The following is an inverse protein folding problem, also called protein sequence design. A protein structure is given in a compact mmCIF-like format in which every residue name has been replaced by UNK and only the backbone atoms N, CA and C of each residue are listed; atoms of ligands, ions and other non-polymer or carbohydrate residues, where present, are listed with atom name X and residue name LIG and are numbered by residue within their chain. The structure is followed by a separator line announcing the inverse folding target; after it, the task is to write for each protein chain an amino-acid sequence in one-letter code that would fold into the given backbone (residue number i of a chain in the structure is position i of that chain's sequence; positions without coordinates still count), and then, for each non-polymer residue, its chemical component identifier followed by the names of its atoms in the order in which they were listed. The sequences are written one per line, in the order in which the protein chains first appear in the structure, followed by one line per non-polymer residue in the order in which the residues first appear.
data_IF_552325494522
#
_entry.id   IF_552325494522
#
_cell.length_a   1.000
_cell.length_b   1.000
_cell.length_c   1.000
_cell.angle_alpha   90.00
_cell.angle_beta   90.00
_cell.angle_gamma   90.00
#
_symmetry.space_group_name_H-M   'P 1'
#
loop_
_entity.id
_entity.type
_entity.pdbx_description
1 polymer ?
#
# COMPACT_ATOMS: atom_id res chain seq x y z
N UNK A 1 -3.47 -19.82 27.05
CA UNK A 1 -2.05 -20.89 26.01
C UNK A 1 -0.96 -19.27 25.16
N UNK A 2 -1.41 -18.11 25.14
CA UNK A 2 -0.54 -17.03 24.38
C UNK A 2 1.27 -16.98 24.86
N UNK A 3 1.53 -17.79 26.25
CA UNK A 3 2.23 -17.98 26.57
C UNK A 3 3.33 -18.51 25.96
N UNK A 4 3.44 -19.26 25.53
CA UNK A 4 4.10 -20.42 24.60
C UNK A 4 4.72 -19.46 23.36
N UNK A 5 3.79 -18.62 23.11
CA UNK A 5 3.97 -17.99 21.85
C UNK A 5 5.01 -16.74 22.36
N UNK A 6 4.32 -15.65 23.21
CA UNK A 6 5.30 -14.74 23.77
C UNK A 6 5.88 -14.42 24.84
N UNK A 7 5.78 -15.36 25.68
CA UNK A 7 6.95 -15.22 26.74
C UNK A 7 7.93 -15.68 26.74
N UNK A 8 9.37 -14.63 27.18
CA UNK A 8 10.46 -15.07 26.78
C UNK A 8 10.62 -16.53 28.45
N UNK A 9 11.65 -17.90 28.36
CA UNK A 9 11.59 -18.20 29.05
C UNK A 9 13.07 -19.09 28.38
N UNK A 10 13.05 -20.43 29.38
CA UNK A 10 14.43 -21.24 28.94
C UNK A 10 14.42 -21.61 28.17
N UNK A 11 13.28 -22.44 26.67
CA UNK A 11 12.76 -23.11 26.04
C UNK A 11 12.08 -22.31 24.97
N UNK A 12 11.78 -20.88 24.91
CA UNK A 12 11.33 -20.09 24.51
C UNK A 12 12.06 -18.88 24.26
N UNK A 13 11.85 -18.25 22.64
CA UNK A 13 12.12 -17.03 22.22
C UNK A 13 11.18 -15.83 22.73
N UNK A 14 10.04 -15.72 22.60
CA UNK A 14 9.18 -15.37 22.94
C UNK A 14 9.26 -14.36 21.53
N UNK A 15 8.37 -13.40 21.97
CA UNK A 15 7.51 -12.29 20.44
C UNK A 15 8.47 -11.41 19.38
N UNK A 16 10.35 -11.37 19.86
CA UNK A 16 11.00 -10.73 19.14
C UNK A 16 11.76 -11.67 18.08
N UNK A 17 11.99 -11.13 16.86
CA UNK A 17 12.36 -12.04 16.10
C UNK A 17 13.16 -11.46 14.86
N UNK A 18 14.28 -11.37 15.20
CA UNK A 18 15.35 -10.89 14.03
C UNK A 18 14.81 -11.42 12.18
N UNK A 19 14.23 -10.64 11.57
CA UNK A 19 13.84 -10.77 10.03
C UNK A 19 14.54 -9.99 9.30
N UNK A 20 14.29 -10.20 7.97
CA UNK A 20 14.52 -9.76 6.78
C UNK A 20 13.32 -9.30 5.78
N UNK A 21 13.38 -7.89 5.64
CA UNK A 21 11.73 -7.79 5.18
C UNK A 21 12.17 -6.71 3.83
N UNK A 22 11.13 -6.52 2.95
CA UNK A 22 11.36 -6.19 1.95
C UNK A 22 10.92 -4.36 2.30
N UNK A 23 11.47 -3.47 2.00
CA UNK A 23 11.07 -2.22 2.17
C UNK A 23 11.62 -0.93 1.24
N UNK A 24 10.33 0.01 0.83
CA UNK A 24 10.31 0.44 0.13
C UNK A 24 11.32 2.11 0.41
N UNK A 25 12.12 2.16 -1.10
CA UNK A 25 13.47 3.60 -0.42
C UNK A 25 12.89 4.76 -1.51
N UNK A 26 13.03 6.16 -1.22
CA UNK A 26 12.63 7.07 -2.14
C UNK A 26 12.89 7.33 -3.18
N UNK A 27 14.62 6.41 -3.73
CA UNK A 27 15.10 6.40 -4.85
C UNK A 27 16.48 5.39 -4.80
N UNK A 28 16.81 5.33 -5.73
CA UNK A 28 17.98 4.14 -6.19
C UNK A 28 19.28 4.38 -5.45
N UNK A 29 19.29 5.49 -4.69
CA UNK A 29 20.64 5.18 -3.53
C UNK A 29 20.35 4.62 -2.61
N UNK A 30 19.15 3.90 -2.04
CA UNK A 30 19.00 3.27 -0.94
C UNK A 30 19.31 4.01 0.36
N UNK A 31 18.99 5.29 0.39
CA UNK A 31 19.32 6.18 1.73
C UNK A 31 18.42 6.56 2.64
N UNK A 32 17.32 6.68 1.94
CA UNK A 32 16.67 7.21 3.10
C UNK A 32 14.87 6.02 2.51
N UNK A 33 14.10 5.85 3.69
CA UNK A 33 12.77 5.11 3.12
C UNK A 33 11.91 5.95 3.27
N UNK A 34 10.74 5.11 2.02
CA UNK A 34 9.27 6.00 1.78
C UNK A 34 8.72 5.43 3.46
N UNK A 35 8.45 6.76 3.88
CA UNK A 35 7.50 6.57 5.10
C UNK A 35 6.21 6.12 4.35
N UNK A 36 5.89 5.19 5.64
CA UNK A 36 4.48 4.78 5.06
C UNK A 36 3.35 5.39 5.91
N UNK A 37 2.55 5.80 4.68
CA UNK A 37 1.08 6.46 5.27
C UNK A 37 1.01 5.70 6.50
N UNK A 38 -0.65 6.72 6.80
CA UNK A 38 -1.33 5.70 8.15
C UNK A 38 -2.17 4.88 7.71
N UNK A 39 -2.75 4.92 5.97
CA UNK A 39 -3.58 3.52 5.27
C UNK A 39 -2.46 2.42 5.04
N UNK A 40 -1.11 2.73 5.87
CA UNK A 40 -0.50 1.50 5.01
C UNK A 40 0.16 1.14 6.28
N UNK A 41 -0.14 1.94 7.51
CA UNK A 41 0.18 0.84 8.81
C UNK A 41 -0.11 -0.39 8.66
N UNK A 42 -1.28 -0.78 8.52
CA UNK A 42 -1.39 -2.49 8.56
C UNK A 42 -0.69 -3.94 7.79
N UNK A 43 0.55 -2.73 6.81
CA UNK A 43 0.86 -3.72 5.96
C UNK A 43 2.60 -4.47 6.96
N UNK A 44 2.81 -3.83 8.07
CA UNK A 44 3.39 -4.59 9.15
C UNK A 44 4.68 -5.06 8.74
N UNK A 45 4.92 -6.34 8.62
CA UNK A 45 6.00 -7.29 8.20
C UNK A 45 5.93 -7.40 6.61
N UNK A 46 4.38 -7.08 5.66
CA UNK A 46 5.13 -7.28 4.22
C UNK A 46 5.43 -6.16 3.50
N UNK A 47 6.05 -6.29 2.15
CA UNK A 47 6.69 -5.26 1.59
C UNK A 47 5.50 -4.24 1.26
N UNK A 48 5.79 -3.32 0.46
CA UNK A 48 5.38 -2.07 0.48
C UNK A 48 4.16 -2.67 -0.91
N UNK A 49 3.12 -1.77 -0.76
CA UNK A 49 2.12 -1.94 -2.06
C UNK A 49 3.22 -2.04 -3.41
N UNK A 50 3.06 -2.56 -4.35
CA UNK A 50 2.94 -2.34 -5.89
C UNK A 50 1.86 -2.57 -6.51
N UNK A 51 1.45 -1.52 -6.92
CA UNK A 51 0.42 -1.46 -8.10
C UNK A 51 0.76 -1.40 -9.59
N UNK A 52 0.14 -2.11 -10.45
CA UNK A 52 -0.19 -2.25 -11.65
C UNK A 52 -1.19 -2.11 -11.80
N UNK A 53 -1.05 -2.04 -13.87
CA UNK A 53 -2.27 -1.88 -14.32
C UNK A 53 -2.27 -3.32 -15.81
N UNK A 54 -3.10 -3.41 -16.38
CA UNK A 54 -3.16 -4.35 -17.31
C UNK A 54 -2.00 -3.62 -18.67
N UNK A 55 -1.25 -3.98 -19.01
CA UNK A 55 -0.20 -3.30 -20.22
C UNK A 55 1.12 -3.08 -19.18
N UNK A 56 0.90 -2.66 -18.11
CA UNK A 56 2.19 -1.93 -17.99
C UNK A 56 3.60 -2.97 -17.83
N UNK A 57 4.76 -2.05 -17.51
CA UNK A 57 5.99 -2.87 -17.00
C UNK A 57 6.40 -2.37 -15.93
N UNK A 58 6.77 -3.15 -14.70
CA UNK A 58 6.90 -2.92 -13.59
C UNK A 58 8.46 -3.48 -13.41
N UNK A 59 8.99 -1.94 -13.01
CA UNK A 59 10.53 -2.16 -13.03
C UNK A 59 10.77 -1.94 -11.32
N UNK A 60 11.46 -3.15 -10.80
CA UNK A 60 11.99 -2.93 -9.69
C UNK A 60 13.37 -3.18 -9.46
N UNK A 61 14.04 -1.69 -9.33
CA UNK A 61 15.28 -1.60 -8.28
C UNK A 61 15.62 -2.35 -6.83
N UNK A 62 15.87 -3.49 -7.01
CA UNK A 62 15.86 -4.04 -5.52
C UNK A 62 17.45 -4.12 -5.10
N UNK A 63 17.79 -3.43 -4.18
CA UNK A 63 18.95 -4.04 -3.13
C UNK A 63 19.39 -4.71 -2.42
N UNK A 64 19.91 -5.32 -2.55
CA UNK A 64 20.50 -6.55 -0.94
C UNK A 64 21.32 -5.69 0.26
N UNK A 65 20.64 -5.50 0.80
CA UNK A 65 21.21 -5.00 2.19
C UNK A 65 21.49 -5.99 3.53
N UNK A 66 20.81 -7.23 3.06
CA UNK A 66 20.54 -8.44 3.89
C UNK A 66 22.33 -8.63 3.98
N UNK A 67 22.39 -10.29 4.61
CA UNK A 67 23.68 -10.96 4.77
C UNK A 67 23.87 -11.85 4.20
N UNK A 68 23.22 -12.06 3.16
CA UNK A 68 22.88 -13.67 2.25
C UNK A 68 22.27 -13.19 0.96
N UNK A 69 22.09 -14.08 -0.27
CA UNK A 69 21.70 -14.00 -1.29
C UNK A 69 19.81 -14.08 -1.45
N UNK A 70 19.84 -13.16 -1.79
CA UNK A 70 17.90 -12.94 -1.95
C UNK A 70 17.55 -12.38 -3.50
N UNK A 71 16.35 -12.37 -3.46
CA UNK A 71 15.72 -11.97 -4.98
C UNK A 71 14.00 -11.46 -4.70
N UNK A 72 13.82 -11.17 -5.76
CA UNK A 72 12.52 -10.85 -5.86
C UNK A 72 11.37 -11.37 -7.03
N UNK A 73 10.76 -12.22 -6.89
CA UNK A 73 9.83 -12.69 -8.19
C UNK A 73 8.42 -12.25 -7.28
N UNK A 74 7.16 -12.68 -8.45
CA UNK A 74 5.75 -12.60 -8.27
C UNK A 74 4.91 -13.42 -8.69
N UNK A 75 3.69 -13.73 -8.74
CA UNK A 75 2.90 -14.50 -8.98
C UNK A 75 2.24 -13.61 -10.06
N UNK A 76 1.62 -14.53 -11.04
CA UNK A 76 0.97 -13.77 -11.70
C UNK A 76 1.51 -12.56 -13.11
N UNK A 77 2.79 -12.39 -13.20
CA UNK A 77 3.21 -11.37 -13.82
C UNK A 77 4.52 -12.77 -15.01
N UNK A 78 4.92 -11.92 -15.63
CA UNK A 78 6.02 -12.47 -17.13
C UNK A 78 6.61 -11.89 -17.09
N UNK A 79 7.82 -12.77 -16.62
CA UNK A 79 9.15 -12.08 -16.39
C UNK A 79 9.78 -12.35 -17.55
N UNK A 80 10.80 -11.63 -18.05
CA UNK A 80 11.80 -11.65 -19.47
C UNK A 80 12.33 -12.78 -19.13
N UNK A 81 12.28 -13.54 -20.37
CA UNK A 81 13.42 -14.89 -20.07
C UNK A 81 14.56 -15.09 -20.68
N UNK A 82 15.15 -13.63 -20.93
CA UNK A 82 16.78 -13.30 -20.91
C UNK A 82 17.32 -12.83 -19.33
N UNK A 83 16.26 -12.82 -18.39
CA UNK A 83 16.89 -12.20 -16.71
C UNK A 83 16.25 -13.59 -16.21
N UNK A 84 17.42 -14.88 -16.40
CA UNK A 84 17.31 -15.64 -14.76
C UNK A 84 16.86 -15.16 -13.90
N UNK A 85 16.14 -15.54 -13.21
CA UNK A 85 15.99 -15.02 -11.82
C UNK A 85 17.37 -14.82 -10.96
N UNK A 86 17.48 -13.36 -11.05
CA UNK A 86 18.92 -12.43 -10.56
C UNK A 86 18.76 -12.54 -9.57
N UNK A 87 19.48 -13.45 -8.90
CA UNK A 87 19.73 -13.70 -6.92
C UNK A 87 20.65 -12.78 -6.93
N UNK A 88 20.16 -11.54 -6.39
CA UNK A 88 21.10 -10.61 -5.59
C UNK A 88 22.45 -11.05 -4.56
N UNK A 89 23.45 -11.16 -4.20
CA UNK A 89 24.25 -11.36 -3.75
C UNK A 89 24.04 -9.78 -2.74
N UNK A 90 24.66 -10.26 -0.92
CA UNK A 90 24.86 -9.23 -0.59
C UNK A 90 25.50 -7.76 -0.84
N UNK A 91 24.65 -6.49 -0.77
CA UNK A 91 25.49 -5.54 -1.35
C UNK A 91 25.07 -5.19 -2.79
N UNK A 92 24.64 -6.24 -3.48
CA UNK A 92 24.23 -5.99 -5.10
C UNK A 92 22.96 -5.14 -5.29
N UNK A 93 22.55 -4.73 -6.21
CA UNK A 93 21.96 -4.11 -6.65
C UNK A 93 21.54 -4.75 -8.08
N UNK A 94 19.92 -4.75 -8.15
CA UNK A 94 19.89 -5.82 -9.17
C UNK A 94 18.19 -4.78 -9.78
N UNK A 95 18.37 -5.05 -10.77
CA UNK A 95 17.16 -4.98 -11.76
C UNK A 95 16.03 -5.90 -12.21
N UNK A 96 15.19 -5.64 -11.93
CA UNK A 96 13.73 -6.90 -12.38
C UNK A 96 12.63 -6.41 -13.21
N UNK A 97 12.28 -6.99 -13.79
CA UNK A 97 11.20 -5.81 -15.10
C UNK A 97 10.50 -7.20 -15.33
N UNK A 98 8.89 -6.78 -14.88
CA UNK A 98 7.81 -7.91 -14.66
C UNK A 98 6.92 -6.69 -15.83
N UNK A 99 6.50 -7.60 -16.93
CA UNK A 99 5.50 -7.21 -17.48
C UNK A 99 4.32 -8.18 -17.02
N UNK A 100 3.08 -6.86 -17.77
CA UNK A 100 1.93 -7.11 -16.85
C UNK A 100 0.66 -7.41 -18.19
N UNK A 101 1.32 -8.70 -18.85
CA UNK A 101 -0.27 -8.70 -19.89
C UNK A 101 -1.45 -8.89 -19.71
N UNK A 102 -2.24 -9.01 -20.18
CA UNK A 102 -3.72 -9.60 -19.96
C UNK A 102 -4.49 -10.76 -18.91
N UNK A 103 -3.31 -12.11 -19.42
CA UNK A 103 -3.56 -12.94 -18.60
C UNK A 103 -3.05 -12.58 -17.10
N UNK A 104 -2.34 -11.59 -16.22
CA UNK A 104 -1.46 -11.39 -15.28
C UNK A 104 -2.64 -10.62 -14.48
N UNK A 105 -3.51 -9.84 -15.29
CA UNK A 105 -4.99 -8.86 -14.40
C UNK A 105 -5.98 -9.84 -14.20
N UNK A 106 -7.03 -9.00 -13.94
CA UNK A 106 -8.03 -9.95 -13.48
C UNK A 106 -9.05 -10.01 -15.14
N UNK A 107 -9.30 -11.24 -14.80
CA UNK A 107 -10.41 -11.97 -15.47
C UNK A 107 -11.86 -11.43 -16.09
N UNK A 108 -12.48 -11.48 -17.05
CA UNK A 108 -14.16 -10.91 -17.22
C UNK A 108 -14.84 -10.90 -15.72
N UNK A 109 -15.11 -11.68 -15.35
CA UNK A 109 -16.16 -12.00 -13.46
C UNK A 109 -14.84 -11.48 -12.61
N UNK A 110 -13.74 -11.17 -12.53
CA UNK A 110 -12.75 -10.71 -11.77
C UNK A 110 -13.27 -9.01 -10.72
N UNK A 111 -12.86 -8.98 -9.87
CA UNK A 111 -13.01 -7.24 -9.58
C UNK A 111 -12.18 -6.53 -10.05
N UNK A 112 -12.29 -5.18 -9.78
CA UNK A 112 -11.14 -4.33 -10.80
C UNK A 112 -9.84 -4.62 -10.47
N UNK A 113 -9.61 -4.47 -9.18
CA UNK A 113 -8.04 -5.20 -9.16
C UNK A 113 -8.09 -6.69 -8.34
N UNK A 114 -7.18 -7.54 -8.86
CA UNK A 114 -6.67 -8.57 -7.97
C UNK A 114 -5.24 -8.76 -7.20
N UNK A 115 -5.07 -9.42 -5.99
CA UNK A 115 -3.79 -9.52 -5.64
C UNK A 115 -2.81 -10.71 -6.35
N UNK A 116 -2.02 -10.61 -5.95
CA UNK A 116 -0.64 -11.46 -6.16
C UNK A 116 0.29 -11.21 -5.18
N UNK A 117 1.43 -11.99 -4.90
CA UNK A 117 2.17 -12.31 -4.09
C UNK A 117 3.87 -11.86 -4.48
N UNK A 118 4.25 -11.21 -3.97
CA UNK A 118 5.85 -11.70 -4.45
C UNK A 118 6.39 -11.44 -3.32
N UNK A 119 7.95 -12.34 -3.70
CA UNK A 119 8.52 -13.05 -2.71
C UNK A 119 10.14 -13.52 -3.20
N UNK A 120 10.64 -13.77 -1.86
CA UNK A 120 12.03 -14.95 -2.89
C UNK A 120 12.17 -15.99 -3.29
N UNK A 121 12.79 -16.58 -4.88
CA UNK A 121 12.78 -17.50 -5.65
C UNK A 121 14.46 -18.02 -4.98
N UNK A 122 15.14 -17.77 -4.30
CA UNK A 122 16.31 -17.45 -3.85
C UNK A 122 16.72 -19.11 -2.96
N UNK A 123 15.77 -18.88 -1.91
CA UNK A 123 15.19 -20.01 -1.05
C UNK A 123 13.76 -19.96 -0.53
N UNK A 124 12.93 -20.46 -1.21
CA UNK A 124 11.28 -20.12 -1.21
C UNK A 124 10.93 -20.56 0.35
N UNK A 125 11.24 -21.56 0.67
CA UNK A 125 10.54 -21.57 1.91
C UNK A 125 11.50 -21.03 3.05
N UNK A 126 12.65 -21.20 3.54
CA UNK A 126 13.57 -20.07 4.54
C UNK A 126 13.34 -18.89 3.91
N UNK A 127 13.61 -18.43 2.99
CA UNK A 127 13.19 -16.72 2.91
C UNK A 127 11.94 -15.95 3.15
N UNK A 128 10.52 -16.93 2.71
CA UNK A 128 9.63 -16.45 2.94
C UNK A 128 9.22 -16.68 4.58
N UNK A 129 9.37 -17.70 5.34
CA UNK A 129 9.24 -17.68 6.75
C UNK A 129 10.44 -16.24 7.40
N UNK A 130 11.14 -16.33 7.28
CA UNK A 130 12.52 -15.09 7.34
C UNK A 130 11.65 -13.64 7.23
N UNK A 131 10.82 -13.28 6.23
CA UNK A 131 10.09 -12.34 6.37
C UNK A 131 9.88 -11.70 4.97
N UNK A 132 10.20 -12.22 4.03
CA UNK A 132 10.31 -11.75 2.25
C UNK A 132 8.97 -12.24 1.55
N UNK A 133 7.99 -11.34 1.73
CA UNK A 133 6.60 -11.39 1.41
C UNK A 133 6.01 -9.77 1.45
N UNK A 134 5.70 -9.63 0.07
CA UNK A 134 4.64 -8.63 0.20
C UNK A 134 3.64 -8.53 -1.24
N UNK A 135 2.77 -8.10 -1.15
CA UNK A 135 1.55 -7.67 -2.01
C UNK A 135 1.62 -7.02 -3.21
N UNK A 136 1.73 -7.66 -4.45
CA UNK A 136 1.11 -6.99 -5.73
C UNK A 136 -0.13 -6.95 -6.41
N UNK A 137 -0.83 -5.64 -6.73
CA UNK A 137 -2.33 -5.40 -7.14
C UNK A 137 -1.64 -5.51 -8.59
N UNK A 138 -2.75 -5.82 -9.21
CA UNK A 138 -3.18 -6.00 -10.43
C UNK A 138 -4.02 -5.67 -10.79
N UNK A 139 -4.58 -4.77 -11.76
CA UNK A 139 -5.92 -3.69 -11.66
C UNK A 139 -5.93 -3.61 -13.45
N UNK A 140 -7.07 -3.39 -13.83
CA UNK A 140 -8.01 -3.15 -15.28
C UNK A 140 -7.41 -2.00 -15.41
N UNK A 141 -7.08 -1.19 -17.00
CA UNK A 141 -6.50 0.00 -16.84
C UNK A 141 -7.46 0.85 -17.23
N UNK A 142 -7.22 2.24 -16.25
CA UNK A 142 -7.89 2.84 -15.99
C UNK A 142 -8.32 3.05 -14.99
N UNK A 143 -8.13 2.51 -14.44
CA UNK A 143 -8.61 1.92 -12.31
C UNK A 143 -7.54 2.96 -11.55
N UNK A 144 -6.33 2.91 -11.89
CA UNK A 144 -5.36 3.24 -11.25
C UNK A 144 -5.11 5.00 -11.52
N UNK A 145 -4.90 6.17 -10.53
CA UNK A 145 -4.68 7.33 -10.70
C UNK A 145 -3.51 7.25 -11.28
N UNK A 146 -2.84 9.35 -11.30
CA UNK A 146 -1.21 9.01 -11.84
C UNK A 146 -0.27 9.22 -10.48
N UNK A 147 -1.06 9.02 -9.31
CA UNK A 147 -0.17 8.85 -7.91
C UNK A 147 -0.43 7.37 -7.96
N UNK A 148 -0.66 6.28 -8.85
CA UNK A 148 -0.71 4.54 -8.56
C UNK A 148 -1.50 4.26 -7.33
N UNK A 149 -2.60 5.64 -7.49
CA UNK A 149 -3.64 4.36 -5.96
C UNK A 149 -4.89 4.58 -7.01
N UNK A 150 -5.79 3.44 -6.50
CA UNK A 150 -7.34 3.38 -7.16
C UNK A 150 -7.74 4.56 -6.90
N UNK A 151 -8.51 5.00 -7.77
CA UNK A 151 -9.48 6.16 -7.82
C UNK A 151 -11.21 5.09 -7.84
N UNK A 152 -11.39 4.15 -7.77
CA UNK A 152 -12.49 3.39 -7.49
C UNK A 152 -13.37 3.11 -6.56
N UNK A 153 -12.21 3.61 -5.27
CA UNK A 153 -12.79 2.65 -3.80
C UNK A 153 -11.88 3.72 -2.92
N UNK A 154 -12.31 3.79 -1.46
CA UNK A 154 -11.71 4.82 -0.28
C UNK A 154 -10.79 4.00 -0.09
N UNK A 155 -10.77 2.83 0.22
CA UNK A 155 -9.85 2.40 1.56
C UNK A 155 -9.67 0.91 0.45
N UNK A 156 -8.06 0.38 1.03
CA UNK A 156 -7.64 -0.73 0.70
C UNK A 156 -6.74 -1.29 1.98
N UNK A 157 -6.72 -2.52 1.88
CA UNK A 157 -6.44 -3.38 2.88
C UNK A 157 -5.99 -4.48 2.73
N UNK A 158 -4.54 -5.18 2.70
CA UNK A 158 -3.86 -6.14 2.95
C UNK A 158 -3.97 -6.92 3.90
N UNK A 159 -4.54 -8.23 4.13
CA UNK A 159 -4.29 -9.34 4.91
C UNK A 159 -2.96 -10.27 4.33
N UNK A 160 -2.15 -10.87 4.88
CA UNK A 160 -1.70 -12.05 4.90
C UNK A 160 -1.99 -13.19 6.01
N UNK A 161 -1.95 -14.14 6.03
CA UNK A 161 -2.58 -15.26 6.90
C UNK A 161 -1.70 -16.20 6.49
N UNK A 162 -0.16 -15.93 7.81
CA UNK A 162 0.58 -17.40 7.86
C UNK A 162 1.09 -17.45 8.99
N UNK A 163 1.15 -19.07 9.65
CA UNK A 163 2.07 -19.53 10.31
C UNK A 163 3.40 -19.17 10.03
N UNK A 164 3.98 -18.22 10.92
CA UNK A 164 5.36 -17.87 10.30
C UNK A 164 6.31 -19.18 11.71
N UNK A 165 6.76 -19.95 10.14
CA UNK A 165 7.58 -21.04 11.80
C UNK A 165 9.32 -20.25 10.88
N UNK A 166 9.47 -20.09 12.40
CA UNK A 166 10.90 -19.17 12.64
C UNK A 166 11.89 -20.73 13.03
N UNK A 167 11.34 -21.71 12.88
CA UNK A 167 12.11 -23.05 12.85
C UNK A 167 12.95 -22.81 11.75
N UNK A 168 12.37 -22.50 10.41
CA UNK A 168 13.02 -22.81 9.30
C UNK A 168 13.50 -21.39 9.12
N UNK A 169 13.34 -19.91 10.06
CA UNK A 169 14.10 -19.11 9.33
C UNK A 169 15.68 -19.18 9.08
N UNK A 170 16.19 -18.02 8.40
CA UNK A 170 17.20 -17.99 8.49
C UNK A 170 18.27 -17.21 9.55
N UNK A 171 17.65 -16.55 10.67
CA UNK A 171 17.86 -16.07 11.52
C UNK A 171 17.34 -17.10 13.06
N UNK A 172 17.27 -18.01 12.71
CA UNK A 172 17.01 -18.91 14.14
C UNK A 172 17.65 -18.98 15.39
N UNK A 173 19.23 -18.85 14.36
CA UNK A 173 20.46 -19.30 15.44
C UNK A 173 20.36 -18.06 15.88
N UNK A 174 20.61 -16.96 15.27
CA UNK A 174 20.93 -15.31 16.02
C UNK A 174 20.01 -15.27 17.05
N UNK A 175 18.64 -15.69 16.75
CA UNK A 175 17.58 -15.42 17.27
C UNK A 175 18.05 -16.06 19.23
N UNK A 176 18.43 -17.38 19.34
CA UNK A 176 18.70 -18.40 19.83
C UNK A 176 19.66 -17.21 20.97
N UNK A 177 21.09 -17.25 20.07
CA UNK A 177 21.94 -16.43 20.75
C UNK A 177 21.31 -15.29 21.41
N UNK A 178 20.70 -14.30 20.58
CA UNK A 178 20.45 -13.32 21.30
C UNK A 178 19.33 -13.21 22.30
N UNK A 179 18.50 -14.04 22.45
CA UNK A 179 17.06 -14.05 23.15
C UNK A 179 17.13 -14.93 24.41
N UNK A 180 17.80 -16.03 23.98
CA UNK A 180 17.92 -17.47 25.15
C UNK A 180 19.33 -17.10 25.74
N UNK A 181 20.54 -16.38 25.18
CA UNK A 181 22.24 -16.37 25.34
C UNK A 181 22.38 -17.40 25.36
N UNK A 182 21.82 -19.00 24.15
CA UNK A 182 22.68 -20.00 24.51
C UNK A 182 23.39 -20.40 23.17
N UNK A 183 24.27 -21.47 23.32
CA UNK A 183 24.74 -22.07 22.39
C UNK A 183 23.89 -22.80 21.34
N UNK A 184 23.78 -22.27 20.03
CA UNK A 184 22.90 -23.06 19.46
C UNK A 184 22.71 -24.31 19.15
N UNK A 185 24.24 -24.98 19.02
CA UNK A 185 24.65 -25.96 18.73
C UNK A 185 24.35 -27.14 19.89
N UNK A 186 24.62 -26.79 21.77
CA UNK A 186 24.28 -27.30 22.22
C UNK A 186 22.98 -27.48 22.76
N UNK A 187 22.09 -26.40 22.26
CA UNK A 187 20.75 -26.23 22.70
C UNK A 187 19.64 -27.18 22.10
N UNK A 188 19.26 -28.24 23.31
CA UNK A 188 18.57 -29.15 22.63
C UNK A 188 17.20 -28.09 22.57
N UNK A 189 15.98 -28.73 21.20
CA UNK A 189 15.06 -27.93 21.16
C UNK A 189 14.22 -28.93 21.29
N UNK A 190 13.23 -28.51 22.56
CA UNK A 190 11.78 -28.77 23.40
C UNK A 190 10.77 -29.16 21.89
N UNK A 191 9.85 -29.50 22.48
CA UNK A 191 8.53 -29.26 21.73
C UNK A 191 7.83 -27.87 21.82
N UNK A 192 7.75 -27.40 23.00
CA UNK A 192 7.93 -25.94 23.79
C UNK A 192 8.82 -24.85 22.71
N UNK A 193 9.82 -25.14 22.46
CA UNK A 193 10.78 -24.40 21.55
C UNK A 193 9.91 -24.06 20.17
N UNK A 194 9.82 -25.81 19.35
CA UNK A 194 9.24 -25.74 17.88
C UNK A 194 8.24 -25.17 18.09
N UNK A 195 6.98 -25.24 19.15
CA UNK A 195 5.71 -24.84 18.62
C UNK A 195 5.55 -23.28 19.16
N UNK A 196 6.44 -22.70 20.33
CA UNK A 196 6.53 -21.13 20.58
C UNK A 196 7.26 -20.08 18.94
N UNK A 197 7.80 -21.17 18.54
CA UNK A 197 8.50 -20.47 17.28
C UNK A 197 7.66 -20.39 15.82
N UNK A 198 5.94 -21.24 16.27
CA UNK A 198 5.12 -20.92 15.00
C UNK A 198 4.39 -19.64 15.60
N UNK A 199 4.80 -18.90 14.80
CA UNK A 199 3.54 -17.50 14.93
C UNK A 199 2.36 -17.35 14.08
N UNK A 200 1.43 -17.77 14.58
CA UNK A 200 0.30 -17.68 13.96
C UNK A 200 -0.50 -16.26 13.82
N UNK A 201 0.02 -15.56 12.31
CA UNK A 201 0.08 -13.88 12.54
C UNK A 201 -1.04 -13.67 11.73
N UNK A 202 -1.33 -12.53 11.14
CA UNK A 202 -2.19 -11.63 10.58
C UNK A 202 -0.46 -10.26 10.89
N UNK A 203 -0.06 -10.40 8.87
CA UNK A 203 0.74 -9.40 8.94
C UNK A 203 1.62 -9.33 9.97
N UNK A 204 2.38 -10.40 10.46
CA UNK A 204 3.03 -10.97 11.17
C UNK A 204 3.02 -10.49 12.45
N UNK A 205 1.74 -10.40 12.82
CA UNK A 205 1.01 -9.73 14.40
C UNK A 205 0.40 -10.72 14.61
N UNK A 206 0.24 -10.92 16.00
CA UNK A 206 -0.29 -11.61 17.23
C UNK A 206 -1.38 -11.24 18.01
N UNK A 207 -2.36 -11.53 18.96
CA UNK A 207 -3.09 -11.02 19.85
C UNK A 207 -3.79 -9.44 19.49
N UNK A 208 -3.90 -8.86 18.50
CA UNK A 208 -4.89 -7.88 18.20
C UNK A 208 -3.41 -6.78 18.37
N UNK A 209 -2.55 -7.04 17.84
CA UNK A 209 -1.41 -6.08 17.83
C UNK A 209 -1.53 -5.70 16.26
N UNK A 210 -2.40 -5.75 15.42
CA UNK A 210 -2.44 -5.41 14.01
C UNK A 210 -3.12 -4.38 14.05
N UNK A 211 -2.76 -3.00 13.95
CA UNK A 211 -3.23 -1.64 14.00
C UNK A 211 -2.85 -1.48 12.01
N UNK A 212 -3.54 -0.33 12.02
CA UNK A 212 -4.33 0.66 10.70
C UNK A 212 -5.31 0.26 10.18
N UNK A 213 -6.26 -0.66 10.35
CA UNK A 213 -7.37 -1.29 9.89
C UNK A 213 -8.53 -0.25 10.63
N UNK A 214 -8.62 0.75 9.62
CA UNK A 214 -9.50 1.76 9.90
C UNK A 214 -10.31 2.31 9.16
N UNK A 215 -11.10 2.58 9.17
CA UNK A 215 -12.19 2.89 7.79
C UNK A 215 -13.66 4.11 8.20
N UNK A 216 -14.49 4.36 7.63
CA UNK A 216 -15.16 5.15 7.96
C UNK A 216 -16.51 4.66 7.78
N UNK A 217 -17.77 4.82 8.12
CA UNK A 217 -19.11 4.40 7.91
C UNK A 217 -19.57 4.69 6.59
N UNK A 218 -19.80 3.90 5.95
CA UNK A 218 -20.27 4.72 4.08
C UNK A 218 -18.80 4.11 2.92
N UNK A 219 -17.83 4.33 3.63
CA UNK A 219 -16.45 3.74 2.37
C UNK A 219 -16.51 2.29 2.24
N UNK A 220 -16.28 2.59 0.23
CA UNK A 220 -16.06 1.32 -0.14
C UNK A 220 -14.56 1.03 0.03
N UNK A 221 -14.71 -0.22 0.35
CA UNK A 221 -13.37 -0.65 1.26
C UNK A 221 -13.37 -2.37 0.10
N UNK A 222 -11.58 -2.53 -0.31
CA UNK A 222 -11.24 -3.73 -0.92
C UNK A 222 -10.15 -4.09 0.29
N UNK A 223 -10.57 -5.68 0.75
CA UNK A 223 -9.58 -6.07 1.35
C UNK A 223 -8.55 -7.39 0.24
N UNK A 224 -7.23 -7.41 0.45
CA UNK A 224 -6.77 -8.34 -0.46
C UNK A 224 -6.21 -9.48 0.69
N UNK A 225 -7.10 -10.58 0.64
CA UNK A 225 -6.50 -12.25 1.38
C UNK A 225 -5.49 -12.70 0.45
N UNK A 226 -4.52 -13.11 1.68
CA UNK A 226 -3.33 -13.57 1.25
C UNK A 226 -3.19 -14.95 1.84
N UNK A 227 -3.42 -16.16 1.68
CA UNK A 227 -2.73 -17.59 2.19
C UNK A 227 -1.68 -18.21 1.75
N UNK A 228 -0.42 -18.23 2.14
CA UNK A 228 0.70 -18.81 2.00
C UNK A 228 1.31 -19.87 3.65
N UNK A 229 2.05 -20.43 3.18
CA UNK A 229 2.97 -21.62 4.02
C UNK A 229 2.40 -22.42 3.62
N UNK A 230 2.27 -23.70 4.82
CA UNK A 230 1.86 -25.41 4.29
C UNK A 230 1.14 -25.67 4.39
N UNK A 231 1.06 -27.19 4.84
CA UNK A 231 -0.01 -28.13 5.17
C UNK A 231 -0.68 -27.63 6.43
N UNK A 232 -0.23 -27.14 7.57
CA UNK A 232 -1.17 -26.14 8.51
C UNK A 232 -1.69 -24.87 8.14
N UNK A 233 -1.46 -23.56 7.11
CA UNK A 233 -1.61 -23.12 6.55
C UNK A 233 -3.17 -22.79 5.96
N UNK A 234 -3.71 -23.59 6.48
CA UNK A 234 -5.69 -23.79 5.96
C UNK A 234 -6.44 -22.52 7.24
N UNK A 235 -6.79 -21.99 6.58
CA UNK A 235 -7.32 -20.18 7.16
C UNK A 235 -8.42 -20.19 6.36
N UNK A 236 -9.79 -20.14 7.96
CA UNK A 236 -10.85 -19.43 7.16
C UNK A 236 -10.79 -17.76 8.17
N UNK A 237 -10.99 -17.04 7.11
CA UNK A 237 -11.13 -15.39 7.91
C UNK A 237 -12.38 -15.28 7.93
N UNK A 238 -12.48 -14.67 8.83
CA UNK A 238 -14.35 -14.37 9.61
C UNK A 238 -13.88 -12.99 9.87
N UNK A 239 -15.23 -12.30 8.95
CA UNK A 239 -14.69 -10.45 9.33
C UNK A 239 -16.53 -10.61 10.47
N UNK A 240 -15.90 -9.81 11.92
CA UNK A 240 -17.56 -9.93 12.97
C UNK A 240 -17.74 -8.64 11.73
N UNK A 241 -19.54 -8.21 12.06
CA UNK A 241 -20.43 -7.85 11.95
C UNK A 241 -20.31 -7.03 10.76
N UNK A 242 -19.71 -7.71 9.59
CA UNK A 242 -20.35 -6.93 8.41
C UNK A 242 -19.80 -8.10 7.46
N UNK A 243 -21.03 -8.18 6.44
CA UNK A 243 -20.04 -9.10 5.56
C UNK A 243 -19.18 -8.71 3.87
N UNK A 244 -18.62 -9.35 3.32
CA UNK A 244 -18.18 -8.93 2.16
C UNK A 244 -18.87 -9.62 0.92
N UNK A 245 -18.80 -9.05 -0.62
CA UNK A 245 -18.34 -9.79 -1.64
C UNK A 245 -17.61 -10.44 -2.17
N UNK A 246 -17.16 -11.43 -2.58
CA UNK A 246 -16.20 -12.23 -3.55
C UNK A 246 -16.47 -12.28 -5.23
N UNK A 247 -16.17 -12.08 -5.75
CA UNK A 247 -16.30 -12.87 -7.43
C UNK A 247 -15.30 -13.58 -7.86
N UNK A 248 -15.86 -14.81 -8.27
CA UNK A 248 -15.34 -15.82 -8.73
C UNK A 248 -15.85 -16.37 -10.04
N UNK A 249 -17.26 -16.22 -10.33
CA UNK A 249 -17.97 -16.39 -11.93
C UNK A 249 -19.46 -15.37 -11.57
N UNK A 250 -19.75 -15.41 -10.32
CA UNK A 250 -21.06 -14.27 -10.12
C UNK A 250 -20.87 -13.65 -8.58
N UNK A 251 -21.53 -12.95 -8.15
CA UNK A 251 -21.08 -12.14 -7.08
C UNK A 251 -21.78 -12.84 -5.88
N UNK A 252 -20.65 -13.62 -4.89
CA UNK A 252 -21.22 -14.33 -3.63
C UNK A 252 -21.23 -13.55 -2.54
N UNK A 253 -21.87 -14.03 -1.56
CA UNK A 253 -21.88 -12.87 -0.40
C UNK A 253 -21.33 -14.00 0.75
N UNK A 254 -20.25 -13.38 1.60
CA UNK A 254 -20.25 -14.09 2.96
C UNK A 254 -19.99 -13.35 4.12
N UNK A 255 -19.25 -13.85 5.02
CA UNK A 255 -18.37 -13.23 6.14
C UNK A 255 -17.41 -14.28 6.56
N UNK A 256 -17.16 -15.28 5.60
CA UNK A 256 -16.29 -16.05 5.99
C UNK A 256 -15.44 -16.53 4.45
N UNK A 257 -14.18 -16.47 4.53
CA UNK A 257 -13.56 -16.84 3.33
C UNK A 257 -12.28 -17.81 3.75
N UNK A 258 -12.14 -18.71 2.58
CA UNK A 258 -11.22 -19.70 3.18
C UNK A 258 -9.98 -19.60 2.10
N UNK A 259 -8.97 -19.61 2.67
CA UNK A 259 -7.52 -19.43 2.03
C UNK A 259 -6.94 -20.62 2.09
N UNK A 260 -6.17 -21.30 1.62
CA UNK A 260 -4.92 -22.44 1.44
C UNK A 260 -3.82 -21.91 0.66
N UNK A 261 -2.92 -22.21 0.85
CA UNK A 261 -1.70 -21.73 0.02
C UNK A 261 -1.72 -21.25 -0.45
N UNK A 262 -0.96 -20.39 -1.70
CA UNK A 262 -0.92 -19.60 -2.72
C UNK A 262 -2.35 -19.16 -3.45
N UNK A 263 -3.65 -19.41 -2.04
CA UNK A 263 -4.83 -18.15 -2.46
C UNK A 263 -4.75 -16.85 -2.46
N UNK A 264 -4.99 -16.16 -3.37
CA UNK A 264 -5.02 -14.93 -3.46
C UNK A 264 -6.85 -14.72 -3.78
N UNK A 265 -7.02 -13.65 -2.86
CA UNK A 265 -8.31 -13.50 -2.93
C UNK A 265 -9.08 -12.00 -2.72
N UNK A 266 -9.71 -11.10 -3.75
CA UNK A 266 -10.12 -9.56 -3.31
C UNK A 266 -11.80 -9.66 -3.01
N UNK A 267 -11.67 -9.30 -1.94
CA UNK A 267 -12.98 -9.41 -1.13
C UNK A 267 -13.87 -8.23 -1.07
N UNK A 268 -15.01 -7.22 -1.56
CA UNK A 268 -15.34 -6.41 -1.45
C UNK A 268 -16.19 -5.83 -0.25
N UNK A 269 -16.17 -4.53 0.49
CA UNK A 269 -16.85 -4.95 1.65
C UNK A 269 -17.35 -2.73 1.76
N UNK A 270 -18.52 -2.87 1.86
CA UNK A 270 -18.76 -1.62 2.55
C UNK A 270 -19.12 -1.44 3.87
N UNK A 271 -18.26 -0.21 4.58
CA UNK A 271 -18.69 -0.42 5.88
C UNK A 271 -19.30 0.11 6.63
N UNK A 272 -20.84 -0.54 7.23
CA UNK A 272 -21.99 -0.11 7.49
C UNK A 272 -22.45 -0.28 8.95
N UNK A 273 -21.28 -0.35 9.76
CA UNK A 273 -21.68 -1.01 11.06
C UNK A 273 -20.70 -0.65 11.94
N UNK A 274 -20.93 0.89 12.64
CA UNK A 274 -19.81 1.50 13.07
C UNK A 274 -19.51 0.72 14.31
N UNK A 275 -18.37 0.49 14.92
CA UNK A 275 -17.40 -0.41 15.82
C UNK A 275 -16.39 -1.12 15.81
N UNK A 276 -15.92 -1.52 16.84
CA UNK A 276 -14.57 -1.99 16.39
C UNK A 276 -14.87 -3.79 16.28
N UNK A 277 -14.85 -4.08 15.53
CA UNK A 277 -15.18 -5.67 14.91
C UNK A 277 -13.89 -6.42 15.06
N UNK A 278 -14.16 -8.02 15.67
CA UNK A 278 -13.22 -8.68 15.55
C UNK A 278 -12.68 -9.69 13.97
N UNK A 279 -11.75 -9.50 13.49
CA UNK A 279 -10.84 -10.40 12.48
C UNK A 279 -10.09 -11.21 13.05
N UNK A 280 -10.56 -12.69 12.66
CA UNK A 280 -9.78 -13.74 12.79
C UNK A 280 -10.19 -14.59 11.78
N UNK A 281 -8.96 -15.56 12.33
CA UNK A 281 -9.13 -17.23 11.26
C UNK A 281 -10.12 -18.07 12.53
N UNK A 282 -11.12 -18.74 11.70
CA UNK A 282 -11.77 -19.64 12.57
C UNK A 282 -11.37 -21.19 13.15
N UNK A 283 -10.33 -21.59 12.55
CA UNK A 283 -9.67 -22.46 12.76
C UNK A 283 -9.22 -22.48 14.52
N UNK A 284 -9.74 -23.22 15.22
CA UNK A 284 -9.39 -23.61 16.47
C UNK A 284 -8.39 -23.54 17.42
N UNK A 285 -7.05 -23.60 16.32
CA UNK A 285 -5.61 -23.50 16.67
C UNK A 285 -5.03 -22.24 16.48
N UNK A 286 -5.32 -21.84 15.36
CA UNK A 286 -4.80 -20.62 15.01
C UNK A 286 -5.55 -19.25 15.75
N UNK A 287 -6.47 -19.43 16.44
CA UNK A 287 -7.00 -18.10 16.80
C UNK A 287 -6.76 -18.18 18.55
N UNK A 288 -6.67 -19.77 19.10
CA UNK A 288 -5.63 -19.61 20.10
C UNK A 288 -4.65 -19.75 20.36
N UNK A 289 -3.68 -19.42 19.43
CA UNK A 289 -2.23 -19.18 19.07
C UNK A 289 -2.06 -17.56 18.76
N UNK A 290 -3.21 -16.79 18.48
CA UNK A 290 -3.21 -15.60 18.42
C UNK A 290 -3.04 -14.58 16.99
N UNK A 291 -4.09 -15.82 16.15
CA UNK A 291 -4.13 -15.23 14.69
C UNK A 291 -5.50 -14.73 14.73
N UNK A 292 -5.34 -13.04 15.33
CA UNK A 292 -6.82 -12.41 15.96
C UNK A 292 -6.60 -11.10 15.75
N UNK A 293 -7.70 -10.01 15.29
CA UNK A 293 -6.96 -8.92 14.97
C UNK A 293 -8.64 -8.06 15.64
N UNK A 294 -8.57 -6.93 15.13
CA UNK A 294 -9.62 -5.56 15.08
C UNK A 294 -9.53 -4.97 13.86
N UNK A 295 -11.04 -4.53 13.62
CA UNK A 295 -10.93 -3.34 12.44
C UNK A 295 -11.80 -2.67 13.22
N UNK A 296 -11.99 -1.13 12.59
CA UNK A 296 -12.83 -0.39 13.46
C UNK A 296 -13.38 0.95 12.32
N UNK A 297 -14.53 0.78 12.26
CA UNK A 297 -15.12 1.68 11.29
C UNK A 297 -15.93 2.72 12.21
N UNK A 298 -15.22 3.79 11.99
CA UNK A 298 -15.64 5.29 12.53
C UNK A 298 -16.88 6.14 11.80
N UNK A 299 -18.14 5.97 13.27
CA UNK A 299 -18.87 6.35 12.37
C UNK A 299 -18.95 7.64 11.75
N UNK A 300 -19.65 8.18 10.85
CA UNK A 300 -20.11 9.46 10.37
C UNK A 300 -20.92 10.00 11.58
N UNK A 301 -20.20 11.54 11.64
CA UNK A 301 -20.72 12.36 12.18
C UNK A 301 -21.90 13.07 11.52
N UNK A 302 -23.13 13.05 11.77
CA UNK A 302 -24.20 13.74 11.40
C UNK A 302 -23.72 15.45 11.48
N UNK A 303 -22.87 16.27 10.29
CA UNK A 303 -23.23 17.30 10.24
C UNK A 303 -24.30 17.98 10.39
N UNK A 304 -25.41 17.39 11.49
CA UNK A 304 -26.74 18.19 11.28
C UNK A 304 -27.13 18.25 13.03
N UNK A 305 -26.63 18.55 13.79
CA UNK A 305 -27.14 19.36 15.03
C UNK A 305 -26.22 20.03 15.92
N UNK A 306 -25.73 21.40 15.19
CA UNK A 306 -25.19 22.21 16.57
C UNK A 306 -26.01 23.67 15.99
N UNK A 307 -27.65 23.77 15.95
CA UNK A 307 -27.79 24.83 15.93
C UNK A 307 -29.38 25.23 16.14
N UNK A 308 -29.49 24.30 17.69
CA UNK A 308 -31.17 23.98 18.17
C UNK A 308 -30.47 23.84 20.01
N UNK A 309 -29.36 24.20 20.54
CA UNK A 309 -29.69 24.77 21.75
C UNK A 309 -28.77 26.05 22.13
N UNK A 310 -29.24 27.17 22.27
CA UNK A 310 -28.52 28.12 23.29
C UNK A 310 -29.71 29.33 22.90
N UNK A 311 -30.86 29.66 23.49
CA UNK A 311 -31.43 30.91 23.48
C UNK A 311 -30.88 31.56 24.89
N UNK A 312 -30.47 32.72 24.75
CA UNK A 312 -30.34 33.49 25.91
C UNK A 312 -28.79 33.44 26.78
N UNK A 313 -27.46 34.02 26.45
CA UNK A 313 -26.94 35.22 27.27
C UNK A 313 -26.05 35.41 26.36
N UNK A 314 -25.81 37.12 25.87
CA UNK A 314 -25.07 38.03 25.01
C UNK A 314 -23.66 37.74 25.15
N UNK A 315 -23.02 37.86 24.20
CA UNK A 315 -21.27 37.62 24.08
C UNK A 315 -20.97 37.55 22.58
N UNK A 316 -20.88 38.53 22.04
CA UNK A 316 -20.18 39.23 20.64
C UNK A 316 -18.54 38.61 20.46
N UNK A 317 -18.45 37.96 20.00
CA UNK A 317 -17.33 37.85 18.89
C UNK A 317 -16.70 36.21 18.08
N UNK A 318 -16.34 36.25 17.10
CA UNK A 318 -16.21 37.36 16.19
C UNK A 318 -16.07 36.41 14.89
N UNK A 319 -15.76 37.20 13.74
CA UNK A 319 -15.63 36.57 12.00
C UNK A 319 -14.32 37.02 11.97
N UNK A 320 -14.01 36.66 11.81
CA UNK A 320 -12.41 36.59 10.98
C UNK A 320 -11.57 36.09 10.54
N UNK A 321 -11.24 36.01 9.27
CA UNK A 321 -10.36 34.93 8.20
C UNK A 321 -8.84 35.65 8.36
N UNK A 322 -7.94 34.64 8.29
CA UNK A 322 -6.96 35.12 8.44
C UNK A 322 -6.43 35.32 6.91
N UNK A 323 -5.71 36.43 6.04
CA UNK A 323 -4.91 36.41 5.03
C UNK A 323 -3.94 37.37 5.01
N UNK A 324 -2.54 36.27 4.33
CA UNK A 324 -1.64 36.96 4.06
C UNK A 324 -0.67 37.59 5.49
N UNK A 325 -1.10 36.30 6.85
CA UNK A 325 -0.53 37.02 7.89
C UNK A 325 -1.28 38.31 8.77
N UNK A 326 -2.64 38.74 8.09
CA UNK A 326 -3.54 39.50 8.63
C UNK A 326 -4.74 39.23 9.07
N UNK A 327 -5.52 39.28 10.21
CA UNK A 327 -6.58 38.96 10.25
C UNK A 327 -7.53 40.22 9.98
N UNK A 328 -8.65 39.65 9.13
CA UNK A 328 -9.71 40.33 7.96
C UNK A 328 -10.85 39.94 8.49
N UNK A 329 -12.25 41.61 8.50
CA UNK A 329 -13.22 40.95 8.58
C UNK A 329 -14.10 40.73 7.40
N UNK A 330 -15.08 39.72 7.45
CA UNK A 330 -15.94 39.47 6.36
C UNK A 330 -15.94 40.38 5.06
N UNK A 331 -15.95 41.52 5.47
CA UNK A 331 -16.47 42.67 4.68
C UNK A 331 -14.74 43.09 3.81
N UNK A 332 -13.94 43.32 4.84
CA UNK A 332 -12.92 43.68 3.98
C UNK A 332 -12.45 42.33 3.53
N UNK A 333 -12.70 41.13 3.64
CA UNK A 333 -12.24 40.09 3.00
C UNK A 333 -12.93 39.88 1.47
N UNK A 334 -14.27 40.41 1.66
CA UNK A 334 -15.22 40.68 0.09
C UNK A 334 -14.70 41.92 -1.05
N UNK A 335 -13.79 42.79 -0.11
CA UNK A 335 -13.25 43.77 -1.01
C UNK A 335 -12.11 43.64 -1.00
N UNK A 336 -10.78 42.66 -0.92
CA UNK A 336 -9.66 42.07 -1.08
C UNK A 336 -9.94 41.21 -2.26
N UNK A 337 -10.74 40.16 -2.37
CA UNK A 337 -11.53 39.73 -3.42
C UNK A 337 -11.46 39.86 -4.47
N UNK A 338 -12.58 41.15 -4.40
CA UNK A 338 -12.52 41.57 -5.56
C UNK A 338 -11.57 42.46 -6.15
N UNK A 339 -10.52 43.16 -5.47
CA UNK A 339 -9.51 43.67 -5.99
C UNK A 339 -8.63 42.45 -6.65
N UNK A 340 -8.38 41.49 -5.83
CA UNK A 340 -7.15 40.70 -6.46
C UNK A 340 -7.95 39.72 -7.76
N UNK A 341 -9.41 39.70 -7.85
CA UNK A 341 -10.06 39.72 -9.41
C UNK A 341 -9.44 40.54 -10.05
N UNK A 342 -9.99 41.53 -9.98
CA UNK A 342 -9.69 42.89 -10.68
C UNK A 342 -8.14 42.72 -11.17
N UNK A 343 -7.14 42.40 -10.94
CA UNK A 343 -5.97 42.67 -10.56
C UNK A 343 -5.40 41.66 -11.80
N UNK A 344 -6.02 40.59 -11.62
CA UNK A 344 -5.76 39.43 -12.56
C UNK A 344 -6.21 39.61 -13.66
N UNK A 345 -7.53 40.25 -13.47
CA UNK A 345 -7.68 40.31 -15.21
C UNK A 345 -7.29 41.62 -15.92
N UNK A 346 -6.80 42.66 -15.09
CA UNK A 346 -5.94 43.97 -15.93
C UNK A 346 -4.47 42.67 -16.06
N UNK A 347 -4.31 42.08 -15.29
CA UNK A 347 -2.55 41.33 -15.48
C UNK A 347 -2.68 40.27 -16.85
N UNK A 348 -4.07 39.71 -17.08
CA UNK A 348 -4.41 38.84 -18.06
C UNK A 348 -4.50 39.76 -19.43
N UNK A 349 -4.56 40.75 -19.63
CA UNK A 349 -5.09 41.64 -20.77
C UNK A 349 -3.86 41.89 -20.91
N UNK A 350 -2.69 42.31 -19.98
CA UNK A 350 -2.09 42.93 -20.41
C UNK A 350 -0.94 41.52 -21.32
N UNK A 351 -0.95 40.78 -20.76
CA UNK A 351 -0.14 39.54 -21.15
C UNK A 351 -1.02 39.07 -22.93
N UNK A 352 -1.83 38.98 -23.04
CA UNK A 352 -2.83 38.94 -24.06
C UNK A 352 -2.55 39.95 -24.92
N UNK A 353 -2.16 41.45 -24.93
CA UNK A 353 -1.44 42.62 -25.48
C UNK A 353 -0.29 42.05 -25.68
N UNK A 354 0.81 41.69 -25.37
CA UNK A 354 2.22 41.51 -25.27
C UNK A 354 1.82 40.28 -26.01
N UNK A 355 1.31 39.17 -26.11
CA UNK A 355 1.36 38.03 -26.91
C UNK A 355 1.09 38.28 -28.33
N UNK A 356 -0.12 39.29 -28.50
CA UNK A 356 -0.18 40.02 -29.31
C UNK A 356 0.74 40.66 -30.64
N UNK A 357 1.19 41.62 -29.97
CA UNK A 357 2.35 42.43 -29.82
C UNK A 357 3.61 41.78 -30.99
N UNK A 358 3.98 40.44 -29.95
CA UNK A 358 4.66 39.81 -30.07
C UNK A 358 4.47 38.72 -31.65
N UNK A 359 3.33 38.01 -31.40
CA UNK A 359 2.80 37.53 -32.63
C UNK A 359 2.96 38.67 -33.89
N UNK A 360 2.33 39.55 -33.80
CA UNK A 360 2.37 41.09 -34.81
C UNK A 360 4.30 41.24 -35.12
N UNK A 361 4.88 41.32 -34.47
CA UNK A 361 6.02 41.74 -35.06
C UNK A 361 7.05 40.13 -35.34
N UNK A 362 6.54 39.10 -35.27
CA UNK A 362 6.75 38.12 -35.76
C UNK A 362 6.22 37.80 -37.33
N UNK A 363 4.82 38.06 -37.14
CA UNK A 363 4.59 38.39 -38.92
C UNK A 363 4.87 39.57 -39.58
N UNK A 364 5.64 40.50 -39.11
CA UNK A 364 5.90 41.64 -40.17
C UNK A 364 7.72 41.01 -40.72
N UNK A 365 8.56 40.10 -39.45
CA UNK A 365 9.87 39.79 -39.95
C UNK A 365 9.46 39.09 -40.78
N UNK A 366 8.28 38.09 -41.25
CA UNK A 366 7.84 37.05 -42.05
C UNK A 366 7.95 37.75 -43.33
N UNK A 367 7.31 38.36 -43.61
CA UNK A 367 6.55 39.93 -44.25
C UNK A 367 8.11 40.18 -45.37
N UNK A 368 8.88 40.85 -44.46
CA UNK A 368 10.48 41.46 -44.56
C UNK A 368 11.08 40.22 -45.24
N UNK A 369 11.54 39.02 -45.09
CA UNK A 369 11.43 38.23 -45.74
C UNK A 369 11.39 37.57 -46.95
N UNK A 370 9.78 37.97 -46.83
CA UNK A 370 9.30 37.78 -48.48
C UNK A 370 9.63 38.95 -49.48
N UNK A 371 9.18 40.00 -48.92
CA UNK A 371 9.60 40.99 -50.28
C UNK A 371 11.41 40.94 -50.66
N UNK A 372 12.32 40.65 -49.71
CA UNK A 372 13.63 40.16 -50.60
C UNK A 372 13.64 39.42 -51.20
N UNK A 373 12.91 38.01 -51.18
CA UNK A 373 12.65 36.78 -52.10
C UNK A 373 12.11 37.35 -53.69
N UNK A 374 11.30 39.01 -53.77
CA UNK A 374 10.99 39.09 -54.81
C UNK A 374 11.20 40.33 -55.62
N UNK A 375 12.51 40.70 -55.50
CA UNK A 375 13.48 40.83 -56.15
C UNK A 375 14.23 40.01 -56.85
N UNK A 376 14.14 39.95 -58.53
CA UNK A 376 15.01 39.52 -59.33
C UNK A 376 14.93 40.10 -60.50
N UNK A 377 16.56 40.55 -60.85
CA UNK A 377 16.57 42.04 -61.62
C UNK A 377 16.11 41.54 -62.77
N UNK A 378 16.10 42.99 -63.64
CA UNK A 378 15.63 43.15 -65.46
C UNK A 378 16.76 43.56 -65.93
N UNK A 379 17.69 42.42 -66.41
CA UNK A 379 18.63 42.97 -67.28
C UNK A 379 18.81 41.93 -68.19
N UNK A 380 17.75 42.03 -69.51
CA UNK A 380 18.53 42.73 -70.76
C UNK A 380 20.06 42.07 -71.22
N UNK A 381 20.01 41.12 -72.82
CA UNK A 381 20.77 40.64 -73.37
C UNK A 381 21.45 39.05 -73.33
#
# INVERSE_FOLDING_TARGET
YGHIFVSQGEDTIGSQYKKVVYREYKNGEFMEHKKRTLKEEHLQILGPLIHAEVGDLVVIVFKNKASRPYSVSAHGVQEDAGTKAHIAVPGETSIYQWRVPERSGPGVSDPNCISWAYYSTAHFVKDLYSGLIGPLIICRKGILNENGSRSDIDREFVLLFLVFDENESWYLNDNIVRYLRKNPEEFNRTNNFMEGNKMHAINGKIFDNLHGLIMNEGEDTNWYLIGMGNEIDVHTVHFHGETFIFKIDHNHRGDVYDLIPATFQTVELVAFNPGTWLLHCHVHDHIHAGMETTYTIIKAENETNLDNSKTTTAGNRRTEIEFFGKTLGLEEASSVLQALFLTGVVLLFIVLVFTSIVVCQKRKAHYNLFEHKCNLPMESL
#
